data_IF_035014048606
#
_entry.id   IF_035014048606
#
_cell.length_a   1.000
_cell.length_b   1.000
_cell.length_c   1.000
_cell.angle_alpha   90.00
_cell.angle_beta   90.00
_cell.angle_gamma   90.00
#
_symmetry.space_group_name_H-M   'P 1'
#
loop_
_entity.id
_entity.type
_entity.pdbx_description
1 polymer ?
#
# COMPACT_ATOMS: atom_id res chain seq x y z
N UNK A 1 -16.82 11.08 -5.49
CA UNK A 1 -15.57 10.71 -4.11
C UNK A 1 -15.39 9.30 -3.90
N UNK A 2 -13.33 9.02 -3.78
CA UNK A 2 -13.39 6.98 -3.80
C UNK A 2 -13.80 6.70 -2.78
N UNK A 3 -14.77 5.07 -3.28
CA UNK A 3 -15.42 4.57 -1.99
C UNK A 3 -14.35 3.12 -1.89
N UNK A 4 -13.61 3.73 -0.43
CA UNK A 4 -13.24 2.73 -0.01
C UNK A 4 -13.70 1.40 0.26
N UNK A 5 -15.09 1.06 0.55
CA UNK A 5 -15.34 -0.24 0.57
C UNK A 5 -15.57 -1.06 -0.43
N UNK A 6 -15.98 -0.14 -1.72
CA UNK A 6 -16.27 -0.75 -3.16
C UNK A 6 -14.34 -1.20 -4.02
N UNK A 7 -13.52 -0.41 -3.10
CA UNK A 7 -12.30 -1.24 -3.62
C UNK A 7 -11.93 -2.18 -2.62
N UNK A 8 -11.72 -2.70 -1.27
CA UNK A 8 -11.94 -3.49 -0.82
C UNK A 8 -12.92 -4.82 -1.34
N UNK A 9 -13.89 -4.42 -1.61
CA UNK A 9 -14.37 -5.84 -2.33
C UNK A 9 -14.01 -6.09 -3.30
N UNK A 10 -13.59 -5.01 -4.42
CA UNK A 10 -12.68 -5.42 -5.79
C UNK A 10 -11.76 -6.34 -5.44
N UNK A 11 -10.72 -5.70 -4.78
CA UNK A 11 -9.44 -6.55 -4.21
C UNK A 11 -9.69 -8.04 -3.93
N UNK A 12 -10.80 -8.10 -2.89
CA UNK A 12 -11.07 -9.36 -2.61
C UNK A 12 -11.71 -10.19 -3.80
N UNK A 13 -12.84 -9.77 -4.39
CA UNK A 13 -13.63 -10.82 -5.88
C UNK A 13 -12.79 -10.70 -7.11
N UNK A 14 -12.18 -10.18 -6.58
CA UNK A 14 -11.15 -9.89 -8.64
C UNK A 14 -9.64 -10.25 -8.52
N UNK A 15 -9.03 -11.06 -6.73
CA UNK A 15 -7.82 -11.58 -6.45
C UNK A 15 -7.02 -11.09 -6.51
N UNK A 16 -6.89 -9.31 -6.84
CA UNK A 16 -6.12 -8.18 -6.74
C UNK A 16 -4.48 -8.70 -6.09
N UNK A 17 -3.75 -8.88 -7.32
CA UNK A 17 -2.54 -9.78 -6.88
C UNK A 17 -1.26 -8.98 -6.76
N UNK A 18 -1.50 -7.78 -7.57
CA UNK A 18 -0.30 -6.90 -7.31
C UNK A 18 -1.34 -5.22 -7.61
N UNK A 19 -0.87 -4.39 -6.74
CA UNK A 19 -1.68 -2.62 -6.63
C UNK A 19 -0.43 -1.82 -6.49
N UNK A 20 -0.71 -0.51 -7.33
CA UNK A 20 -0.38 0.74 -6.78
C UNK A 20 -1.43 1.60 -6.58
N UNK A 21 -1.53 2.21 -5.33
CA UNK A 21 -2.00 3.16 -4.97
C UNK A 21 -1.51 4.22 -4.21
N UNK A 22 -1.98 5.97 -4.07
CA UNK A 22 -1.27 6.70 -3.24
C UNK A 22 -1.11 6.57 -2.03
N UNK A 23 -0.27 7.52 -1.49
CA UNK A 23 -0.03 7.35 0.08
C UNK A 23 -1.44 7.19 0.72
N UNK A 24 -1.94 8.63 0.58
CA UNK A 24 -3.07 8.88 1.45
C UNK A 24 -4.26 7.54 1.06
N UNK A 25 -4.60 6.95 0.31
CA UNK A 25 -5.90 6.26 -0.18
C UNK A 25 -4.90 4.50 0.69
N UNK A 26 -4.10 3.98 0.69
CA UNK A 26 -2.94 2.94 1.19
C UNK A 26 -3.30 3.57 3.12
N UNK A 27 -2.86 4.82 3.43
CA UNK A 27 -3.62 4.77 4.65
C UNK A 27 -4.85 4.35 4.93
N UNK A 28 -5.97 4.97 4.32
CA UNK A 28 -7.39 5.07 4.48
C UNK A 28 -8.06 3.59 4.51
N UNK A 29 -7.33 2.51 3.68
CA UNK A 29 -7.59 1.27 3.54
C UNK A 29 -7.07 0.51 4.87
N UNK A 30 -6.10 0.85 5.27
CA UNK A 30 -5.62 0.41 6.58
C UNK A 30 -5.64 0.64 7.59
N UNK A 31 -6.78 2.11 7.85
CA UNK A 31 -7.67 2.14 8.86
C UNK A 31 -8.89 1.47 8.99
N UNK A 32 -9.67 1.53 7.02
CA UNK A 32 -11.17 1.20 7.23
C UNK A 32 -11.13 -0.37 7.36
N UNK A 33 -10.52 -1.16 6.57
CA UNK A 33 -10.14 -2.57 6.11
C UNK A 33 -9.05 -3.42 5.56
N UNK A 34 -7.73 -3.40 6.55
CA UNK A 34 -6.55 -3.76 6.26
C UNK A 34 -6.76 -5.16 5.69
N UNK A 35 -7.79 -6.03 6.29
CA UNK A 35 -7.88 -7.39 5.94
C UNK A 35 -7.96 -7.95 3.86
N UNK A 36 -8.16 -6.93 4.05
CA UNK A 36 -8.82 -6.69 2.04
C UNK A 36 -6.90 -7.04 1.40
N UNK A 37 -6.55 -6.70 1.71
CA UNK A 37 -5.18 -6.77 1.55
C UNK A 37 -4.00 -8.00 1.76
N UNK A 38 -4.46 -8.96 2.70
CA UNK A 38 -3.62 -9.88 3.37
C UNK A 38 -3.69 -10.82 1.93
N UNK A 39 -4.22 -11.24 0.82
CA UNK A 39 -4.43 -12.04 -0.19
C UNK A 39 -3.35 -11.13 -1.65
N UNK A 40 -3.40 -10.30 -1.20
CA UNK A 40 -2.54 -8.74 -2.16
C UNK A 40 -0.80 -9.33 -1.96
N UNK A 41 -0.17 -9.91 -2.99
CA UNK A 41 1.27 -10.05 -3.13
C UNK A 41 2.42 -9.22 -2.79
N UNK A 42 2.34 -7.89 -3.76
CA UNK A 42 2.71 -6.69 -3.65
C UNK A 42 2.06 -5.69 -3.57
N UNK A 43 2.16 -4.82 -2.67
CA UNK A 43 1.44 -3.55 -2.33
C UNK A 43 2.39 -2.46 -2.75
N UNK A 44 2.66 -1.60 -3.75
CA UNK A 44 3.41 0.06 -4.15
C UNK A 44 2.23 1.26 -3.45
N UNK A 45 3.09 1.90 -2.84
CA UNK A 45 2.71 2.73 -2.59
C UNK A 45 3.38 4.27 -2.52
N UNK A 46 2.59 5.62 -2.92
CA UNK A 46 3.37 6.87 -2.91
C UNK A 46 3.00 7.63 -3.38
N UNK A 47 3.72 9.01 -3.58
CA UNK A 47 3.23 10.10 -4.40
C UNK A 47 3.38 11.60 -3.10
N UNK A 48 3.53 10.95 -2.01
CA UNK A 48 3.68 11.88 -0.82
C UNK A 48 4.49 11.21 0.28
N UNK A 49 4.67 12.26 1.45
CA UNK A 49 5.40 11.84 2.76
C UNK A 49 4.18 10.62 3.51
N UNK A 50 5.30 9.68 3.65
CA UNK A 50 4.72 8.68 4.80
C UNK A 50 4.24 8.36 5.87
N UNK A 51 3.27 7.64 5.89
CA UNK A 51 2.82 7.87 7.65
C UNK A 51 3.52 6.54 8.10
N UNK A 52 4.39 6.92 8.64
CA UNK A 52 4.80 5.43 9.85
C UNK A 52 4.19 4.95 10.05
N UNK A 53 3.02 5.61 11.03
CA UNK A 53 1.99 5.05 12.14
C UNK A 53 1.51 3.98 11.11
N UNK A 54 0.73 4.41 9.50
CA UNK A 54 0.07 3.21 8.75
C UNK A 54 1.00 2.42 8.54
N UNK A 55 1.91 2.68 8.51
CA UNK A 55 3.10 1.47 7.37
C UNK A 55 3.36 0.57 8.60
N UNK A 56 3.63 0.64 9.65
CA UNK A 56 3.72 0.14 10.56
C UNK A 56 2.48 -0.55 11.08
N UNK A 57 1.62 -0.55 11.24
CA UNK A 57 0.34 -1.33 11.32
C UNK A 57 0.12 -2.33 10.06
N UNK A 58 0.39 -1.53 8.95
CA UNK A 58 0.49 -2.33 8.09
C UNK A 58 1.12 -3.96 7.70
N UNK A 59 2.30 -2.72 8.03
CA UNK A 59 3.52 -4.49 7.92
C UNK A 59 3.26 -5.42 9.90
N UNK A 60 3.30 -5.38 10.27
CA UNK A 60 2.58 -5.74 11.49
C UNK A 60 1.65 -7.04 11.27
N UNK A 61 0.65 -6.46 9.89
CA UNK A 61 -0.66 -7.38 10.33
C UNK A 61 -0.47 -8.33 8.99
N UNK A 62 0.20 -7.45 7.80
CA UNK A 62 0.63 -8.39 6.36
C UNK A 62 1.93 -8.98 6.05
N UNK A 63 3.06 -8.85 7.20
CA UNK A 63 4.46 -9.11 6.96
C UNK A 63 5.10 -8.55 6.39
N UNK A 64 6.29 -9.28 6.37
CA UNK A 64 7.40 -8.81 5.65
C UNK A 64 7.17 -8.94 3.54
N UNK A 65 8.08 -8.68 3.01
CA UNK A 65 8.08 -9.02 1.29
C UNK A 65 6.43 -8.26 0.96
N UNK A 66 5.83 -7.63 1.86
CA UNK A 66 4.53 -7.01 1.01
C UNK A 66 4.30 -5.80 0.49
N UNK A 67 5.02 -4.83 1.03
CA UNK A 67 4.55 -3.54 1.35
C UNK A 67 6.26 -3.03 0.05
N UNK A 68 5.58 -2.23 -0.81
CA UNK A 68 7.12 -1.09 -1.16
C UNK A 68 6.69 0.04 -1.22
N UNK A 69 7.07 1.22 -0.39
CA UNK A 69 7.22 2.61 -1.06
C UNK A 69 8.01 2.80 -2.10
N UNK A 70 7.44 3.94 -3.01
CA UNK A 70 7.71 4.18 -4.32
C UNK A 70 8.15 5.63 -4.58
N UNK A 71 9.16 6.05 -5.26
CA UNK A 71 8.80 7.56 -5.06
C UNK A 71 9.70 7.74 -6.91
N UNK A 72 9.12 8.88 -7.48
CA UNK A 72 9.70 9.25 -8.37
C UNK A 72 8.88 10.37 -9.23
N UNK A 73 9.40 11.57 -9.55
CA UNK A 73 8.85 12.89 -10.76
C UNK A 73 7.82 12.18 -11.82
N UNK A 74 7.63 12.24 -12.26
CA UNK A 74 6.59 12.22 -14.12
C UNK A 74 7.35 12.17 -14.50
N UNK A 75 8.69 12.84 -14.82
CA UNK A 75 9.55 13.33 -15.87
C UNK A 75 10.48 12.03 -15.74
N UNK A 76 11.03 11.11 -14.63
CA UNK A 76 11.55 9.99 -14.86
C UNK A 76 10.56 8.71 -15.08
N UNK A 77 9.38 9.07 -15.44
CA UNK A 77 8.33 8.03 -15.32
C UNK A 77 7.63 7.06 -14.20
N UNK A 78 6.88 8.05 -13.99
CA UNK A 78 6.23 7.17 -12.36
C UNK A 78 6.80 7.26 -11.23
N UNK A 79 8.09 5.92 -11.41
CA UNK A 79 8.89 5.94 -10.26
C UNK A 79 9.92 5.69 -10.12
N UNK A 80 11.16 6.57 -9.51
CA UNK A 80 12.65 6.03 -10.10
C UNK A 80 13.32 5.35 -9.44
N UNK A 81 12.97 5.51 -7.28
CA UNK A 81 13.35 4.91 -6.53
C UNK A 81 12.38 3.66 -6.02
N UNK A 82 12.52 3.08 -5.47
CA UNK A 82 11.76 2.11 -4.30
C UNK A 82 12.45 1.32 -2.95
N UNK A 83 11.62 1.02 -1.84
CA UNK A 83 11.87 0.51 -1.02
C UNK A 83 11.19 -0.34 -0.33
N UNK A 84 11.63 -1.75 0.04
CA UNK A 84 11.21 -2.81 0.25
C UNK A 84 10.96 -2.82 1.99
N UNK A 85 9.62 -2.88 2.50
CA UNK A 85 9.66 -2.65 4.00
C UNK A 85 9.72 -3.86 4.35
N UNK A 86 10.51 -4.53 4.88
CA UNK A 86 10.85 -6.07 5.02
C UNK A 86 11.44 -6.16 6.38
N UNK A 87 11.56 -4.82 7.10
CA UNK A 87 11.88 -4.61 8.81
C UNK A 87 11.35 -3.33 9.13
N UNK A 88 11.27 -3.15 10.34
CA UNK A 88 10.90 -2.08 10.94
C UNK A 88 11.58 -2.01 12.44
N UNK A 89 12.09 -0.86 12.17
CA UNK A 89 13.08 -0.63 13.72
C UNK A 89 11.91 -0.01 14.04
N UNK A 90 12.30 0.19 16.00
CA UNK A 90 11.68 0.51 16.75
C UNK A 90 11.70 2.32 16.86
#
# INVERSE_FOLDING_TARGET
>A
MLNVRQLADLIEKQRISVMFITTAFFNVLVDIDISCLKHVRKILFGGEQVSVKHVRKAFQYLGSNKIKHVYGPTESTVFATCYDVNEMQE
#
